data_IF_790175681494
#
_entry.id   IF_790175681494
#
_cell.length_a   1.000
_cell.length_b   1.000
_cell.length_c   1.000
_cell.angle_alpha   90.00
_cell.angle_beta   90.00
_cell.angle_gamma   90.00
#
_symmetry.space_group_name_H-M   'P 1'
#
loop_
_entity.id
_entity.type
_entity.pdbx_description
1 polymer ?
#
# COMPACT_ATOMS: atom_id res chain seq x y z
N UNK A 1 25.78 49.63 56.50
CA UNK A 1 24.65 49.94 55.76
C UNK A 1 24.96 49.04 54.38
N UNK A 2 25.07 47.41 53.83
CA UNK A 2 25.19 47.08 53.02
C UNK A 2 24.07 46.82 51.74
N UNK A 3 24.27 47.53 50.89
CA UNK A 3 22.96 47.71 49.90
C UNK A 3 23.60 46.83 48.59
N UNK A 4 22.73 45.00 48.94
CA UNK A 4 23.50 43.99 47.73
C UNK A 4 22.35 44.31 46.51
N UNK A 5 22.98 44.40 45.51
CA UNK A 5 22.33 44.90 43.80
C UNK A 5 22.32 43.13 43.23
N UNK A 6 20.96 42.99 43.44
CA UNK A 6 20.69 41.49 42.74
C UNK A 6 20.67 41.76 41.22
N UNK A 7 21.24 41.07 40.88
CA UNK A 7 21.33 41.48 39.13
C UNK A 7 20.47 40.29 38.41
N UNK A 8 19.18 40.40 38.12
CA UNK A 8 18.46 39.31 37.05
C UNK A 8 18.95 39.43 35.84
N UNK A 9 19.72 37.91 35.28
CA UNK A 9 20.05 37.64 34.24
C UNK A 9 18.70 37.10 33.38
N UNK A 10 18.34 37.50 32.56
CA UNK A 10 17.28 37.33 31.52
C UNK A 10 18.09 36.46 30.62
N UNK A 11 18.07 35.00 30.80
CA UNK A 11 18.09 33.96 30.27
C UNK A 11 17.40 33.59 28.47
N UNK A 12 17.35 34.41 27.30
CA UNK A 12 16.76 34.23 25.74
C UNK A 12 16.98 32.74 25.81
N UNK A 13 15.90 31.63 25.83
CA UNK A 13 16.09 30.73 25.39
C UNK A 13 15.58 30.90 23.97
N UNK A 14 16.29 30.63 23.12
CA UNK A 14 15.80 30.65 21.18
C UNK A 14 15.56 29.19 20.82
N UNK A 15 14.05 29.48 20.86
CA UNK A 15 13.34 28.11 20.75
C UNK A 15 13.83 28.19 19.53
N UNK A 16 14.52 26.48 19.08
CA UNK A 16 14.59 25.91 17.86
C UNK A 16 13.64 25.41 17.37
N UNK A 17 12.91 25.65 16.78
CA UNK A 17 11.25 25.06 16.05
C UNK A 17 12.02 24.11 15.18
N UNK A 18 11.83 22.72 15.83
CA UNK A 18 12.01 21.54 15.13
C UNK A 18 11.13 21.25 13.67
N UNK A 19 11.12 21.31 12.72
CA UNK A 19 10.21 21.19 11.04
C UNK A 19 10.87 19.80 11.22
N UNK A 20 11.10 18.77 11.69
CA UNK A 20 11.28 17.24 11.29
C UNK A 20 10.24 16.65 11.05
N UNK A 21 8.76 16.73 11.49
CA UNK A 21 7.84 15.63 11.59
C UNK A 21 7.25 15.21 10.49
N UNK A 22 7.17 16.19 9.18
CA UNK A 22 6.47 15.76 7.91
C UNK A 22 7.24 14.93 7.22
N UNK A 23 8.58 14.66 7.46
CA UNK A 23 9.53 13.71 6.28
C UNK A 23 8.88 11.97 7.14
N UNK A 24 9.51 12.09 8.44
CA UNK A 24 9.63 11.00 9.24
C UNK A 24 8.11 10.09 8.97
N UNK A 25 7.06 11.13 8.73
CA UNK A 25 5.44 10.35 8.27
C UNK A 25 5.46 10.01 7.00
N UNK A 26 6.22 10.41 5.87
CA UNK A 26 6.44 10.71 4.42
C UNK A 26 6.96 9.22 4.49
N UNK A 27 8.34 8.71 4.94
CA UNK A 27 8.68 7.71 4.82
C UNK A 27 7.93 6.45 5.03
N UNK A 28 7.38 6.62 6.27
CA UNK A 28 6.17 5.15 6.83
C UNK A 28 5.26 4.88 6.32
N UNK A 29 4.83 6.47 5.68
CA UNK A 29 4.04 5.41 4.77
C UNK A 29 4.34 4.70 3.20
N UNK A 30 5.20 5.63 2.90
CA UNK A 30 5.83 4.65 1.89
C UNK A 30 6.58 3.38 2.16
N UNK A 31 6.96 3.21 3.42
CA UNK A 31 7.35 1.28 3.86
C UNK A 31 6.09 0.97 3.76
N UNK A 32 5.33 1.30 4.13
CA UNK A 32 3.85 0.76 4.94
C UNK A 32 3.47 0.32 3.10
N UNK A 33 2.94 1.15 2.30
CA UNK A 33 2.70 0.87 0.82
C UNK A 33 3.71 -0.66 0.20
N UNK A 34 4.67 -0.34 0.44
CA UNK A 34 6.04 -1.93 -0.42
C UNK A 34 5.62 -2.99 0.80
N UNK A 35 5.42 -2.48 2.37
CA UNK A 35 4.87 -4.10 2.92
C UNK A 35 3.47 -4.55 2.05
N UNK A 36 2.95 -3.60 2.31
CA UNK A 36 1.19 -4.26 1.31
C UNK A 36 1.72 -4.65 0.47
N UNK A 37 2.02 -3.84 -0.78
CA UNK A 37 2.22 -4.46 -1.84
C UNK A 37 3.25 -6.02 -2.19
N UNK A 38 3.89 -6.08 -1.34
CA UNK A 38 4.84 -7.51 -0.54
C UNK A 38 4.11 -8.49 -0.24
N UNK A 39 2.74 -8.33 0.40
CA UNK A 39 1.67 -8.84 0.88
C UNK A 39 0.94 -9.92 -0.41
N UNK A 40 0.64 -8.56 -1.30
CA UNK A 40 0.08 -8.70 -2.18
C UNK A 40 0.59 -9.78 -3.28
N UNK A 41 1.86 -9.57 -3.71
CA UNK A 41 2.67 -10.12 -4.28
C UNK A 41 2.84 -11.87 -3.67
N UNK A 42 3.18 -11.74 -2.46
CA UNK A 42 2.91 -13.03 -1.94
C UNK A 42 1.83 -14.10 -1.90
N UNK A 43 0.66 -13.18 -1.97
CA UNK A 43 -0.45 -14.14 -1.91
C UNK A 43 -0.85 -14.24 -3.81
N UNK A 44 -0.75 -13.35 -4.34
CA UNK A 44 -0.71 -13.46 -5.79
C UNK A 44 0.43 -14.68 -6.54
N UNK A 45 1.17 -14.82 -5.81
CA UNK A 45 2.51 -16.04 -6.19
C UNK A 45 1.69 -17.12 -5.47
N UNK A 46 1.09 -17.40 -4.27
CA UNK A 46 0.81 -18.43 -3.60
C UNK A 46 -0.51 -19.28 -4.32
N UNK A 47 -1.59 -18.14 -4.92
CA UNK A 47 -2.45 -18.62 -6.37
C UNK A 47 -1.98 -18.80 -7.35
N UNK A 48 -0.83 -18.24 -8.16
CA UNK A 48 -0.30 -18.15 -9.18
C UNK A 48 0.09 -20.09 -9.09
N UNK A 49 1.10 -20.14 -7.85
CA UNK A 49 1.28 -21.76 -8.19
C UNK A 49 0.16 -22.89 -7.76
N UNK A 50 -0.66 -22.51 -7.28
CA UNK A 50 -1.86 -23.41 -7.61
C UNK A 50 -2.57 -23.63 -8.78
N UNK A 51 -2.72 -22.58 -9.16
CA UNK A 51 -3.35 -22.60 -10.43
C UNK A 51 -2.90 -23.02 -12.01
N UNK A 52 -1.46 -23.22 -11.56
CA UNK A 52 -0.14 -23.46 -12.53
C UNK A 52 -0.33 -24.96 -11.93
N UNK A 53 -0.91 -25.29 -10.90
CA UNK A 53 -0.36 -27.06 -10.41
C UNK A 53 1.26 -27.34 -10.02
N UNK A 54 1.62 -26.40 -10.05
CA UNK A 54 3.01 -26.13 -8.62
C UNK A 54 2.84 -26.66 -7.85
N UNK A 55 1.68 -26.08 -7.02
CA UNK A 55 0.79 -26.42 -5.42
C UNK A 55 0.01 -27.24 -6.10
N UNK A 56 -0.27 -28.43 -5.04
CA UNK A 56 -1.64 -28.90 -4.87
C UNK A 56 -3.03 -27.83 -4.35
N UNK A 57 -4.15 -27.53 -5.36
CA UNK A 57 -5.11 -26.67 -4.85
C UNK A 57 -5.82 -27.36 -3.35
N UNK A 58 -5.62 -25.99 -3.00
CA UNK A 58 -6.64 -25.89 -1.39
C UNK A 58 -7.45 -24.65 -1.09
N UNK A 59 -8.98 -24.96 -1.17
CA UNK A 59 -9.52 -24.15 -1.43
C UNK A 59 -9.80 -23.21 -0.13
N UNK A 60 -9.28 -23.42 1.16
CA UNK A 60 -9.16 -22.29 1.70
C UNK A 60 -7.76 -21.29 1.99
N UNK A 61 -6.87 -21.85 1.31
CA UNK A 61 -5.48 -21.51 0.79
C UNK A 61 -5.76 -20.15 -0.48
N UNK A 62 -6.71 -20.91 -1.50
CA UNK A 62 -6.92 -19.85 -2.36
C UNK A 62 -8.23 -18.47 -1.93
N UNK A 63 -9.03 -18.85 -1.16
CA UNK A 63 -10.11 -17.91 -0.10
C UNK A 63 -8.81 -16.78 0.08
N UNK A 64 -7.65 -17.27 1.10
CA UNK A 64 -7.35 -16.70 2.22
C UNK A 64 -6.25 -15.58 1.26
N UNK A 65 -5.75 -16.17 0.17
CA UNK A 65 -4.78 -15.67 -0.49
C UNK A 65 -5.55 -13.91 -1.22
N UNK A 66 -6.82 -14.32 -1.93
CA UNK A 66 -7.68 -13.74 -2.28
C UNK A 66 -8.32 -12.42 -1.29
N UNK A 67 -8.68 -13.02 -0.45
CA UNK A 67 -9.17 -12.46 0.71
C UNK A 67 -7.90 -11.23 1.05
N UNK A 68 -6.87 -11.72 1.15
CA UNK A 68 -5.64 -10.53 1.84
C UNK A 68 -5.57 -9.50 0.74
N UNK A 69 -5.76 -9.83 -0.86
CA UNK A 69 -5.75 -9.12 -2.05
C UNK A 69 -6.34 -8.05 -1.74
N UNK A 70 -7.88 -8.11 -1.38
CA UNK A 70 -8.73 -7.39 -1.29
C UNK A 70 -9.23 -6.51 -0.12
N UNK A 71 -8.94 -7.32 1.15
CA UNK A 71 -8.56 -6.19 2.45
C UNK A 71 -7.28 -5.15 2.47
N UNK A 72 -6.11 -5.62 1.83
CA UNK A 72 -4.87 -4.52 1.54
C UNK A 72 -5.09 -3.56 0.81
N UNK A 73 -6.10 -4.11 -0.03
CA UNK A 73 -7.00 -2.10 -0.95
C UNK A 73 -6.72 -1.49 -0.53
N UNK A 74 -7.94 -1.61 1.15
CA UNK A 74 -8.38 -0.71 1.96
C UNK A 74 -7.75 0.17 2.68
N UNK A 75 -6.68 -0.57 3.14
CA UNK A 75 -5.88 0.31 3.72
C UNK A 75 -4.55 0.96 2.85
N UNK A 76 -4.20 0.22 1.59
CA UNK A 76 -3.38 1.10 0.67
C UNK A 76 -3.71 2.08 0.33
N UNK A 77 -5.06 2.04 -0.31
CA UNK A 77 -5.89 3.39 -0.89
C UNK A 77 -5.40 5.03 0.63
N UNK A 78 -5.47 4.70 1.05
CA UNK A 78 -5.24 5.80 2.29
C UNK A 78 -4.00 5.66 2.70
N UNK A 79 -2.89 5.74 2.22
CA UNK A 79 -0.94 5.71 1.97
C UNK A 79 -0.78 6.62 0.97
N UNK A 80 -1.28 7.43 0.19
CA UNK A 80 -1.26 8.57 -0.62
C UNK A 80 -1.16 9.72 -0.29
N UNK A 81 -1.02 10.49 0.98
CA UNK A 81 -1.03 11.64 1.49
C UNK A 81 -0.16 12.52 0.52
N UNK A 82 0.04 13.82 0.40
CA UNK A 82 0.43 14.79 -0.43
C UNK A 82 1.91 15.23 -0.38
N UNK A 83 2.48 15.08 1.23
CA UNK A 83 3.81 14.95 1.93
C UNK A 83 4.66 13.42 2.05
N UNK A 84 3.65 12.60 1.34
CA UNK A 84 4.33 10.77 0.86
C UNK A 84 4.47 10.53 -0.96
N UNK A 85 4.32 11.87 -1.34
CA UNK A 85 5.03 12.11 -2.94
C UNK A 85 6.35 11.75 -3.24
N UNK A 86 7.02 12.13 -2.54
CA UNK A 86 9.40 11.84 -2.18
C UNK A 86 9.27 12.12 -0.85
N UNK A 87 10.40 11.45 -0.61
CA UNK A 87 11.32 11.72 0.45
C UNK A 87 11.85 10.43 0.80
N UNK A 88 11.51 9.03 -0.02
CA UNK A 88 12.03 7.80 -0.03
C UNK A 88 11.55 7.01 -1.24
N UNK A 89 12.65 5.51 -1.01
CA UNK A 89 12.15 4.96 -2.43
C UNK A 89 11.17 4.46 -2.76
N UNK A 90 10.34 5.12 -4.08
CA UNK A 90 8.60 4.94 -4.50
C UNK A 90 8.87 4.51 -5.94
N UNK A 91 7.95 4.02 -6.27
CA UNK A 91 7.82 3.48 -7.88
C UNK A 91 6.43 4.57 -8.25
N UNK A 92 5.76 4.47 -6.82
CA UNK A 92 4.36 5.39 -7.02
C UNK A 92 4.50 6.57 -8.25
N UNK A 93 3.50 6.20 -9.26
CA UNK A 93 3.74 7.41 -10.46
C UNK A 93 3.18 8.62 -9.89
N UNK A 94 3.44 9.95 -10.07
CA UNK A 94 2.65 11.40 -9.71
C UNK A 94 1.69 11.37 -10.34
N UNK A 95 1.24 10.43 -11.25
CA UNK A 95 -0.23 10.22 -11.92
C UNK A 95 -1.68 9.70 -10.61
N UNK A 96 -1.11 9.24 -9.53
CA UNK A 96 -1.95 9.13 -8.54
C UNK A 96 -2.27 10.19 -7.70
N UNK A 97 -1.60 11.12 -7.45
CA UNK A 97 -2.41 12.36 -7.30
C UNK A 97 -2.96 13.40 -8.10
N UNK A 98 -2.68 13.00 -9.39
CA UNK A 98 -3.12 14.29 -10.73
C UNK A 98 -4.48 13.00 -10.77
N UNK A 99 -4.50 12.22 -10.62
CA UNK A 99 -6.08 11.78 -11.16
C UNK A 99 -6.54 10.58 -10.08
N UNK A 100 -6.51 11.10 -8.67
CA UNK A 100 -7.02 10.32 -7.49
C UNK A 100 -8.23 9.34 -7.50
N UNK A 101 -9.17 10.01 -7.87
CA UNK A 101 -10.31 9.42 -8.30
C UNK A 101 -10.07 8.22 -9.39
N UNK A 102 -9.27 8.19 -10.34
CA UNK A 102 -9.56 6.93 -11.18
C UNK A 102 -8.77 6.07 -10.73
N UNK A 103 -7.62 6.59 -10.15
CA UNK A 103 -6.50 5.52 -9.03
C UNK A 103 -7.59 4.81 -8.09
N UNK A 104 -7.99 5.64 -7.39
CA UNK A 104 -9.41 4.49 -6.52
C UNK A 104 -10.14 3.93 -6.98
N UNK A 105 -10.55 4.36 -8.28
CA UNK A 105 -11.53 3.29 -8.83
C UNK A 105 -11.00 2.41 -9.53
N UNK A 106 -9.92 2.36 -9.80
CA UNK A 106 -9.28 0.74 -10.45
C UNK A 106 -9.12 0.04 -9.12
N UNK A 107 -8.67 0.53 -8.18
CA UNK A 107 -8.28 -0.37 -6.95
C UNK A 107 -9.41 -0.56 -6.28
N UNK A 108 -10.92 0.04 -6.27
CA UNK A 108 -11.81 -0.58 -6.25
C UNK A 108 -12.58 -2.16 -7.02
N UNK A 109 -11.79 -1.48 -8.15
CA UNK A 109 -12.54 -3.05 -9.38
C UNK A 109 -11.41 -4.39 -8.95
N UNK A 110 -10.22 -4.21 -8.58
CA UNK A 110 -9.45 -4.87 -7.91
C UNK A 110 -9.70 -5.35 -7.28
N UNK A 111 -10.37 -5.25 -5.78
CA UNK A 111 -10.40 -5.18 -4.85
C UNK A 111 -12.58 -6.65 -5.17
N UNK A 112 -13.12 -5.91 -5.51
CA UNK A 112 -13.97 -6.45 -6.02
C UNK A 112 -13.67 -7.71 -6.66
N UNK A 113 -12.98 -8.00 -8.00
CA UNK A 113 -12.25 -9.17 -8.44
C UNK A 113 -11.70 -9.93 -7.73
N UNK A 114 -10.59 -9.38 -6.35
CA UNK A 114 -10.60 -10.43 -5.44
C UNK A 114 -11.16 -10.91 -4.55
N UNK A 115 -12.62 -10.12 -4.17
CA UNK A 115 -13.46 -10.97 -3.28
C UNK A 115 -14.36 -12.23 -3.72
N UNK A 116 -14.54 -11.65 -5.63
CA UNK A 116 -15.40 -12.34 -6.43
C UNK A 116 -14.30 -13.67 -6.80
N UNK A 117 -13.25 -13.69 -6.46
CA UNK A 117 -12.31 -14.50 -6.50
C UNK A 117 -11.87 -15.64 -5.26
N UNK A 118 -12.12 -15.29 -4.56
CA UNK A 118 -12.23 -15.98 -2.78
C UNK A 118 -13.46 -16.74 -2.87
N UNK A 119 -14.62 -16.22 -2.92
CA UNK A 119 -15.98 -16.72 -3.78
C UNK A 119 -16.10 -17.52 -4.19
N UNK A 120 -15.12 -18.09 -5.46
CA UNK A 120 -15.09 -18.65 -6.29
C UNK A 120 -13.96 -20.20 -6.01
N UNK A 121 -13.64 -19.64 -4.71
CA UNK A 121 -12.29 -20.72 -4.60
C UNK A 121 -13.06 -22.06 -3.67
N UNK A 122 -14.41 -21.90 -3.39
CA UNK A 122 -14.67 -23.04 -2.65
C UNK A 122 -15.59 -24.02 -3.81
N UNK A 123 -15.68 -23.50 -5.37
CA UNK A 123 -16.35 -23.80 -6.13
C UNK A 123 -14.98 -24.53 -7.18
N UNK A 124 -13.99 -24.30 -6.48
CA UNK A 124 -13.07 -25.85 -6.87
C UNK A 124 -11.91 -24.66 -8.30
N UNK A 125 -11.28 -25.74 -8.57
CA UNK A 125 -9.80 -24.89 -9.05
C UNK A 125 -9.55 -24.33 -10.82
N UNK A 126 -10.86 -24.60 -11.32
CA UNK A 126 -11.34 -23.88 -12.67
C UNK A 126 -11.80 -22.78 -12.35
N UNK A 127 -12.96 -22.55 -11.68
CA UNK A 127 -13.50 -21.30 -11.05
C UNK A 127 -12.47 -20.33 -10.58
N UNK A 128 -11.71 -20.72 -9.50
CA UNK A 128 -10.65 -19.84 -8.65
C UNK A 128 -9.98 -19.69 -10.19
N UNK A 129 -9.28 -20.05 -10.79
CA UNK A 129 -8.48 -19.93 -11.97
C UNK A 129 -9.49 -18.77 -12.86
N UNK A 130 -10.50 -18.75 -13.34
CA UNK A 130 -11.47 -18.27 -13.95
C UNK A 130 -11.55 -16.70 -13.12
N UNK A 131 -11.71 -16.64 -12.34
CA UNK A 131 -12.23 -15.55 -11.33
C UNK A 131 -10.70 -14.97 -11.01
N UNK A 132 -9.90 -15.32 -10.89
CA UNK A 132 -8.61 -14.69 -9.83
C UNK A 132 -7.85 -14.41 -11.38
N UNK A 133 -7.92 -14.92 -12.54
CA UNK A 133 -7.61 -14.14 -13.67
C UNK A 133 -8.18 -12.81 -14.18
N UNK A 134 -9.39 -12.16 -13.49
CA UNK A 134 -9.63 -11.07 -13.66
C UNK A 134 -8.57 -10.16 -12.68
N UNK A 135 -8.63 -10.53 -11.48
CA UNK A 135 -7.64 -10.06 -10.61
C UNK A 135 -6.10 -9.55 -10.95
N UNK A 136 -5.69 -10.83 -11.76
CA UNK A 136 -4.15 -10.54 -12.09
C UNK A 136 -4.34 -9.34 -13.30
N UNK A 137 -5.48 -8.98 -14.00
CA UNK A 137 -5.70 -8.10 -15.05
C UNK A 137 -5.55 -6.79 -14.88
N UNK A 138 -6.53 -6.61 -13.33
CA UNK A 138 -7.01 -5.59 -12.60
C UNK A 138 -4.92 -4.82 -12.25
N UNK A 139 -4.08 -5.63 -11.55
CA UNK A 139 -3.29 -5.76 -11.48
C UNK A 139 -2.36 -4.86 -12.31
N UNK A 140 -2.26 -5.55 -13.59
CA UNK A 140 -1.74 -5.06 -14.78
C UNK A 140 -2.04 -3.64 -15.04
N UNK A 141 -3.07 -3.41 -15.07
CA UNK A 141 -3.95 -2.13 -15.25
C UNK A 141 -3.41 -1.08 -14.45
N UNK A 142 -3.39 -1.77 -13.26
CA UNK A 142 -3.28 -0.57 -12.38
C UNK A 142 -1.64 0.07 -11.94
N UNK A 143 -0.87 -0.94 -12.01
CA UNK A 143 0.25 -1.04 -13.09
C UNK A 143 1.63 -0.38 -13.77
N UNK A 144 0.91 -0.82 -14.51
CA UNK A 144 0.63 0.22 -16.33
C UNK A 144 0.80 1.79 -15.75
N UNK A 145 -0.73 2.44 -15.35
CA UNK A 145 -1.18 3.71 -15.00
C UNK A 145 0.01 4.35 -13.96
N UNK A 146 -0.43 3.74 -12.97
CA UNK A 146 -0.20 4.42 -11.58
C UNK A 146 1.58 3.26 -10.98
N UNK A 147 2.18 3.21 -11.54
CA UNK A 147 4.10 2.32 -11.15
C UNK A 147 4.76 2.77 -12.12
N UNK A 148 5.86 3.30 -11.68
CA UNK A 148 7.08 3.83 -12.33
C UNK A 148 8.05 2.45 -12.71
N UNK A 149 8.47 2.26 -13.52
CA UNK A 149 9.08 0.55 -14.20
C UNK A 149 10.14 1.37 -13.28
N UNK A 150 10.86 -0.30 -12.80
CA UNK A 150 12.01 -0.26 -12.49
C UNK A 150 13.05 0.03 -13.09
N UNK A 151 14.00 0.43 -13.23
CA UNK A 151 15.30 0.81 -14.29
C UNK A 151 16.41 -0.37 -14.05
#
# INVERSE_FOLDING_TARGET
MLKTRVLAGVAIIAGVAVAVSGIAVGQDVIAQRKELMKQVGGATKTSSDMIKGDKPYDAKAAEATATTIAQNWGTFVKLFPDNAKTGGETTAAPKIWEDTKDFEAKGAVLAKAAQDAAQAAAKGPEAFKTSFGEVTQNCKGCHEAYRIPKK
#
